data_IF_382156275334
#
_entry.id   IF_382156275334
#
_cell.length_a   1.000
_cell.length_b   1.000
_cell.length_c   1.000
_cell.angle_alpha   90.00
_cell.angle_beta   90.00
_cell.angle_gamma   90.00
#
_symmetry.space_group_name_H-M   'P 1'
#
loop_
_entity.id
_entity.type
_entity.pdbx_description
1 polymer ?
#
# COMPACT_ATOMS: atom_id res chain seq x y z
N UNK A 1 17.09 -63.60 -23.40
CA UNK A 1 17.12 -65.03 -22.32
C UNK A 1 16.95 -64.28 -21.21
N UNK A 2 15.31 -64.58 -20.51
CA UNK A 2 15.07 -63.75 -19.38
C UNK A 2 15.04 -64.72 -17.90
N UNK A 3 15.51 -63.67 -17.07
CA UNK A 3 15.02 -64.67 -15.87
C UNK A 3 14.17 -63.13 -15.01
N UNK A 4 13.21 -63.08 -14.24
CA UNK A 4 12.29 -63.96 -14.01
C UNK A 4 12.20 -63.01 -12.75
N UNK A 5 11.08 -62.17 -11.70
CA UNK A 5 11.44 -61.17 -10.54
C UNK A 5 11.11 -61.91 -9.32
N UNK A 6 11.58 -61.45 -8.20
CA UNK A 6 10.21 -61.26 -7.56
C UNK A 6 9.95 -60.47 -6.54
N UNK A 7 8.66 -60.28 -6.16
CA UNK A 7 8.27 -59.49 -5.45
C UNK A 7 8.97 -59.29 -4.06
N UNK A 8 8.95 -58.12 -3.20
CA UNK A 8 8.70 -57.82 -2.39
C UNK A 8 9.37 -56.26 -1.78
N UNK A 9 8.60 -55.15 -1.37
CA UNK A 9 8.37 -54.10 -0.87
C UNK A 9 7.85 -53.37 -1.18
N UNK A 10 6.14 -52.66 -1.17
CA UNK A 10 5.57 -51.96 0.38
C UNK A 10 6.16 -50.89 0.46
N UNK A 11 5.31 -49.66 -0.22
CA UNK A 11 4.67 -48.18 0.60
C UNK A 11 5.70 -47.52 0.85
N UNK A 12 5.37 -46.39 1.01
CA UNK A 12 5.41 -44.87 1.95
C UNK A 12 6.76 -44.80 0.70
N UNK A 13 6.51 -43.31 0.36
CA UNK A 13 6.49 -41.99 0.91
C UNK A 13 5.39 -41.06 0.00
N UNK A 14 4.22 -41.23 0.51
CA UNK A 14 3.18 -39.84 0.30
C UNK A 14 3.19 -39.25 1.68
N UNK A 15 3.86 -38.30 1.85
CA UNK A 15 4.36 -37.41 3.05
C UNK A 15 5.52 -36.21 3.24
N UNK A 16 5.38 -35.49 2.10
CA UNK A 16 6.16 -33.71 1.88
C UNK A 16 5.72 -33.05 1.98
N UNK A 17 4.06 -32.68 3.10
CA UNK A 17 3.85 -31.53 3.33
C UNK A 17 2.95 -32.16 4.90
N UNK A 18 4.42 -31.85 5.88
CA UNK A 18 3.96 -31.53 6.97
C UNK A 18 5.47 -31.44 7.69
N UNK A 19 6.05 -30.24 7.99
CA UNK A 19 6.45 -29.63 9.07
C UNK A 19 6.81 -27.85 8.62
N UNK A 20 7.05 -27.29 9.52
CA UNK A 20 6.20 -27.37 10.61
C UNK A 20 5.76 -25.83 11.07
N UNK A 21 4.35 -25.61 10.98
CA UNK A 21 3.92 -23.97 11.27
C UNK A 21 4.09 -23.80 12.75
N UNK A 22 4.68 -24.27 13.32
CA UNK A 22 5.21 -23.64 14.57
C UNK A 22 6.56 -23.01 14.90
N UNK A 23 7.21 -22.32 13.58
CA UNK A 23 8.42 -22.00 13.22
C UNK A 23 8.19 -20.23 13.80
N UNK A 24 6.96 -20.04 12.69
CA UNK A 24 6.84 -19.00 12.63
C UNK A 24 6.02 -18.45 14.04
N UNK A 25 5.45 -18.72 14.27
CA UNK A 25 5.06 -18.19 15.81
C UNK A 25 6.35 -17.85 16.23
N UNK A 26 7.14 -18.24 17.00
CA UNK A 26 8.57 -18.25 17.64
C UNK A 26 8.99 -17.04 17.31
N UNK A 27 9.27 -17.05 16.36
CA UNK A 27 10.26 -15.84 15.82
C UNK A 27 9.40 -14.15 15.61
N UNK A 28 7.80 -14.56 15.28
CA UNK A 28 6.99 -13.62 15.91
C UNK A 28 7.42 -12.92 17.14
N UNK A 29 7.22 -14.01 18.24
CA UNK A 29 7.16 -13.38 19.41
C UNK A 29 8.40 -13.07 20.20
N UNK A 30 9.28 -13.54 19.76
CA UNK A 30 10.61 -13.05 20.35
C UNK A 30 11.41 -11.94 19.47
N UNK A 31 11.01 -10.99 18.54
CA UNK A 31 10.96 -10.26 18.03
C UNK A 31 10.70 -9.30 18.59
N UNK A 32 8.87 -9.00 18.94
CA UNK A 32 8.01 -8.32 19.86
C UNK A 32 8.58 -8.22 20.99
N UNK A 33 9.29 -8.83 22.17
CA UNK A 33 9.92 -8.87 23.26
C UNK A 33 10.99 -7.91 23.62
N UNK A 34 11.97 -7.58 22.41
CA UNK A 34 13.23 -7.24 22.07
C UNK A 34 13.19 -5.70 21.82
N UNK A 35 13.07 -5.13 22.67
CA UNK A 35 13.78 -3.60 22.76
C UNK A 35 12.74 -2.27 21.65
N UNK A 36 11.69 -2.52 22.16
CA UNK A 36 10.51 -1.11 22.37
C UNK A 36 11.61 -0.38 24.03
N UNK A 37 12.61 0.14 23.74
CA UNK A 37 12.41 1.19 24.38
C UNK A 37 11.83 2.76 23.77
N UNK A 38 10.51 2.37 24.19
CA UNK A 38 9.52 2.70 23.42
C UNK A 38 10.03 4.45 24.38
N UNK A 39 10.24 5.23 23.34
CA UNK A 39 9.79 6.87 23.34
C UNK A 39 8.09 7.27 23.82
N UNK A 40 7.82 7.59 24.48
CA UNK A 40 5.93 7.64 24.68
C UNK A 40 5.92 7.73 23.31
N UNK A 41 4.72 7.17 22.43
CA UNK A 41 4.45 7.31 21.43
C UNK A 41 3.88 9.06 21.07
N UNK A 42 4.54 9.82 20.40
CA UNK A 42 4.48 10.87 20.02
C UNK A 42 3.15 11.00 19.70
N UNK A 43 2.05 11.82 20.33
CA UNK A 43 0.45 12.11 19.43
C UNK A 43 0.64 12.68 17.97
N UNK A 44 0.33 11.72 17.17
CA UNK A 44 0.55 12.35 15.84
C UNK A 44 -0.10 13.70 15.76
N UNK A 45 0.95 14.52 15.37
CA UNK A 45 0.68 16.11 15.39
C UNK A 45 -0.63 15.77 13.75
N UNK A 46 -1.59 16.65 13.41
CA UNK A 46 -2.18 16.29 12.16
C UNK A 46 -1.43 17.33 11.11
N UNK A 47 -1.03 16.58 10.05
CA UNK A 47 -0.47 17.55 8.60
C UNK A 47 -1.49 17.93 7.95
N UNK A 48 -1.37 19.27 7.04
CA UNK A 48 -2.22 19.42 5.88
C UNK A 48 -1.28 20.19 4.85
N UNK A 49 -1.55 19.64 3.47
CA UNK A 49 -0.14 20.57 2.66
C UNK A 49 -1.15 20.51 1.61
N UNK A 50 -0.89 22.38 1.25
CA UNK A 50 -1.93 22.58 0.07
C UNK A 50 -1.06 23.12 -1.46
N UNK A 51 -0.91 22.66 -2.68
CA UNK A 51 -1.00 23.83 -3.78
C UNK A 51 -1.72 23.52 -4.38
N UNK A 52 -1.86 24.89 -4.91
CA UNK A 52 -2.70 25.46 -6.48
C UNK A 52 -2.03 24.98 -7.43
N UNK A 53 -2.21 24.15 -8.54
CA UNK A 53 -2.03 23.83 -9.75
C UNK A 53 -2.93 23.84 -10.57
N UNK A 54 -2.47 23.65 -11.70
CA UNK A 54 -3.10 23.23 -13.33
C UNK A 54 -2.58 22.26 -14.14
N UNK A 55 -3.89 21.65 -15.11
CA UNK A 55 -3.63 20.68 -15.86
C UNK A 55 -4.37 20.53 -16.73
N UNK A 56 -3.95 20.16 -18.32
CA UNK A 56 -5.19 19.46 -19.45
C UNK A 56 -5.50 18.31 -19.36
N UNK A 57 -6.59 18.15 -19.41
CA UNK A 57 -7.05 16.79 -19.24
C UNK A 57 -8.19 16.41 -20.42
N UNK A 58 -7.96 15.53 -21.26
CA UNK A 58 -8.96 15.22 -22.28
C UNK A 58 -9.08 16.38 -22.64
N UNK A 59 -8.17 17.49 -23.35
CA UNK A 59 -8.23 18.84 -24.14
C UNK A 59 -8.97 20.07 -23.46
N UNK A 60 -9.24 19.79 -21.86
CA UNK A 60 -9.94 20.76 -21.49
C UNK A 60 -8.62 21.27 -20.02
N UNK A 61 -8.36 22.54 -20.13
CA UNK A 61 -7.62 23.38 -18.99
C UNK A 61 -8.49 23.36 -17.85
N UNK A 62 -8.06 22.81 -16.56
CA UNK A 62 -8.93 22.51 -15.21
C UNK A 62 -7.68 22.93 -14.51
N UNK A 63 -8.13 24.45 -13.36
CA UNK A 63 -7.82 24.36 -12.49
C UNK A 63 -7.86 23.73 -10.80
N UNK A 64 -6.73 23.18 -10.30
CA UNK A 64 -7.27 22.42 -9.43
C UNK A 64 -6.20 22.60 -8.32
N UNK A 65 -6.69 22.26 -7.20
CA UNK A 65 -6.33 22.74 -5.65
C UNK A 65 -5.70 20.93 -5.38
N UNK A 66 -4.59 20.94 -4.89
CA UNK A 66 -4.10 19.37 -4.54
C UNK A 66 -3.93 19.69 -2.99
N UNK A 67 -4.58 18.56 -2.05
CA UNK A 67 -3.92 18.65 -0.98
C UNK A 67 -4.36 17.19 -0.47
N UNK A 68 -2.74 16.94 1.19
CA UNK A 68 -2.95 16.09 1.34
C UNK A 68 -3.04 16.29 2.85
N UNK A 69 -3.60 15.29 3.12
CA UNK A 69 -4.16 16.24 4.83
C UNK A 69 -4.34 14.62 5.68
N UNK A 70 -4.21 15.04 6.57
CA UNK A 70 -3.80 13.32 7.80
C UNK A 70 -5.49 13.74 8.41
N UNK A 71 -6.01 12.85 8.74
CA UNK A 71 -7.31 12.14 9.59
C UNK A 71 -6.97 11.42 10.64
N UNK A 72 -6.56 11.81 11.56
CA UNK A 72 -6.58 11.17 12.87
C UNK A 72 -7.77 10.21 13.40
N UNK A 73 -7.40 9.13 13.79
CA UNK A 73 -8.66 8.52 14.34
C UNK A 73 -8.22 8.15 15.87
N UNK A 74 -9.35 8.56 16.69
CA UNK A 74 -8.74 8.02 17.97
C UNK A 74 -9.80 7.16 19.07
N UNK A 75 -9.44 6.50 19.81
CA UNK A 75 -10.23 5.99 20.78
C UNK A 75 -11.41 6.47 21.39
N UNK A 76 -12.09 6.50 22.48
CA UNK A 76 -13.49 6.41 23.32
C UNK A 76 -12.52 7.56 23.97
N UNK A 77 -11.59 6.98 24.89
CA UNK A 77 -10.31 8.32 25.56
C UNK A 77 -9.67 9.25 24.79
N UNK A 78 -9.75 9.36 23.46
CA UNK A 78 -9.22 10.76 22.78
C UNK A 78 -8.07 9.87 22.20
N UNK A 79 -7.29 9.05 22.53
CA UNK A 79 -5.86 8.48 22.53
C UNK A 79 -5.94 8.49 21.18
N UNK A 80 -4.65 9.30 20.20
CA UNK A 80 -4.93 8.33 18.66
C UNK A 80 -4.04 7.35 18.81
N UNK A 81 -4.65 6.45 17.61
CA UNK A 81 -4.70 5.07 17.49
C UNK A 81 -4.41 4.50 15.86
N UNK A 82 -4.66 5.70 14.78
CA UNK A 82 -4.61 5.41 13.24
C UNK A 82 -4.24 7.17 13.34
N UNK A 83 -3.74 6.92 11.65
CA UNK A 83 -3.68 8.06 10.45
C UNK A 83 -4.39 7.57 9.49
N UNK A 84 -5.41 8.46 8.91
CA UNK A 84 -5.69 8.18 7.30
C UNK A 84 -5.19 9.29 7.44
N UNK A 85 -4.14 9.20 5.84
CA UNK A 85 -3.55 9.76 4.80
C UNK A 85 -4.45 9.90 3.69
N UNK A 86 -5.04 11.25 3.02
CA UNK A 86 -5.81 11.75 2.21
C UNK A 86 -4.83 12.44 1.00
N UNK A 87 -5.18 12.22 -0.35
CA UNK A 87 -4.69 12.98 -1.20
C UNK A 87 -5.80 13.47 -2.04
N UNK A 88 -6.37 14.83 -1.76
CA UNK A 88 -7.31 15.10 -3.03
C UNK A 88 -7.05 16.29 -3.76
N UNK A 89 -8.04 16.09 -5.09
CA UNK A 89 -7.94 16.90 -6.13
C UNK A 89 -8.90 17.73 -6.28
N UNK A 90 -9.15 19.01 -6.27
CA UNK A 90 -10.55 19.86 -6.07
C UNK A 90 -10.49 21.03 -7.74
N UNK A 91 -11.16 20.66 -8.33
CA UNK A 91 -11.11 21.66 -9.20
C UNK A 91 -11.36 23.21 -8.87
N UNK A 92 -10.66 23.91 -8.92
CA UNK A 92 -10.89 25.42 -8.96
C UNK A 92 -11.65 26.33 -10.33
N UNK A 93 -12.81 27.19 -9.83
CA UNK A 93 -13.35 27.34 -8.48
C UNK A 93 -14.28 25.89 -8.47
N UNK A 94 -14.67 25.59 -7.04
CA UNK A 94 -15.36 24.68 -6.80
C UNK A 94 -16.62 25.02 -7.07
N UNK A 95 -17.07 23.21 -7.78
CA UNK A 95 -18.44 23.19 -8.23
C UNK A 95 -19.14 22.62 -7.27
N UNK A 96 -20.56 23.18 -6.61
CA UNK A 96 -21.12 21.92 -5.06
C UNK A 96 -21.51 20.66 -5.72
N UNK A 97 -21.98 20.82 -7.88
CA UNK A 97 -22.64 19.92 -8.61
C UNK A 97 -21.74 18.90 -8.83
N UNK A 98 -20.60 19.38 -8.58
CA UNK A 98 -19.57 18.61 -9.29
C UNK A 98 -19.37 16.96 -8.21
N UNK A 99 -19.53 15.52 -8.93
CA UNK A 99 -19.79 14.32 -7.86
C UNK A 99 -17.81 14.45 -7.26
N UNK A 100 -17.81 14.02 -5.78
CA UNK A 100 -17.05 13.57 -5.34
C UNK A 100 -16.52 12.22 -5.63
N UNK A 101 -15.26 11.70 -6.21
CA UNK A 101 -15.23 10.26 -5.89
C UNK A 101 -13.79 10.07 -4.92
N UNK A 102 -13.98 8.85 -4.35
CA UNK A 102 -13.30 8.31 -3.79
C UNK A 102 -12.73 7.06 -3.78
N UNK A 103 -11.35 6.61 -4.37
CA UNK A 103 -10.90 6.11 -4.53
C UNK A 103 -9.24 5.27 -3.64
N UNK A 104 -9.89 3.70 -3.61
CA UNK A 104 -8.76 3.57 -2.33
C UNK A 104 -8.16 1.91 -2.45
N UNK A 105 -6.78 1.74 -2.83
CA UNK A 105 -6.53 0.28 -2.88
C UNK A 105 -6.76 -0.82 -2.27
N UNK A 106 -6.90 -2.14 -2.74
CA UNK A 106 -7.54 -3.27 -2.26
C UNK A 106 -6.63 -4.13 -1.74
N UNK A 107 -6.44 -5.58 -1.43
CA UNK A 107 -5.85 -6.00 -1.01
C UNK A 107 -5.36 -5.64 0.40
N UNK A 108 -4.77 -6.25 1.45
CA UNK A 108 -4.23 -5.77 2.55
C UNK A 108 -3.08 -5.60 2.57
N UNK A 109 -2.91 -4.14 3.04
CA UNK A 109 -1.50 -3.36 3.20
C UNK A 109 -0.68 -2.44 1.60
N UNK A 110 -1.78 -2.33 0.64
CA UNK A 110 -1.73 -1.60 -0.47
C UNK A 110 -1.61 -0.55 -0.40
N UNK A 111 -1.39 0.58 -0.05
CA UNK A 111 -1.36 1.82 -0.44
C UNK A 111 -1.76 2.45 -2.16
N UNK A 112 -2.91 3.33 -1.11
CA UNK A 112 -3.35 4.39 -2.47
C UNK A 112 -2.45 5.04 -3.45
N UNK A 113 -1.66 5.03 -3.34
CA UNK A 113 -0.44 5.85 -3.88
C UNK A 113 -0.42 4.82 -5.38
N UNK A 114 -0.36 3.93 -6.01
CA UNK A 114 -0.76 2.90 -7.18
C UNK A 114 -1.96 3.11 -8.04
N UNK A 115 -2.91 3.98 -7.31
CA UNK A 115 -4.20 4.30 -8.02
C UNK A 115 -4.03 5.98 -8.22
N UNK A 116 -3.61 6.55 -7.28
CA UNK A 116 -3.20 8.13 -7.50
C UNK A 116 -1.77 8.14 -8.88
N UNK A 117 -0.77 7.31 -8.84
CA UNK A 117 0.17 7.66 -9.41
C UNK A 117 0.15 6.81 -10.67
N UNK A 118 -0.87 5.75 -10.92
CA UNK A 118 -0.67 4.97 -11.44
C UNK A 118 -1.83 4.95 -12.39
N UNK A 119 -3.23 5.49 -12.51
CA UNK A 119 -4.44 5.37 -12.89
C UNK A 119 -5.32 6.88 -12.50
N UNK A 120 -5.62 7.23 -11.43
CA UNK A 120 -6.47 7.90 -11.52
C UNK A 120 -6.28 9.69 -11.10
N UNK A 121 -4.62 9.76 -10.46
CA UNK A 121 -4.33 11.01 -10.60
C UNK A 121 -4.25 11.94 -11.87
N UNK A 122 -4.03 13.33 -11.57
CA UNK A 122 -3.53 14.18 -12.31
C UNK A 122 -1.97 13.98 -13.32
N UNK A 123 -1.51 13.75 -12.64
CA UNK A 123 0.48 12.61 -12.85
C UNK A 123 0.08 11.66 -12.92
N UNK A 124 0.57 10.60 -14.11
CA UNK A 124 1.53 9.62 -13.73
C UNK A 124 2.54 9.09 -14.08
N UNK A 125 3.23 8.20 -13.39
CA UNK A 125 4.31 7.75 -13.50
C UNK A 125 4.68 7.06 -15.27
N UNK A 126 5.70 7.88 -15.58
CA UNK A 126 5.74 7.31 -17.16
C UNK A 126 6.68 5.96 -16.79
N UNK A 127 5.79 4.87 -17.09
CA UNK A 127 6.67 3.04 -17.52
C UNK A 127 6.71 2.97 -18.48
N UNK A 128 7.78 2.94 -19.13
CA UNK A 128 8.29 2.61 -20.54
C UNK A 128 7.37 0.59 -20.95
N UNK A 129 6.66 1.00 -22.34
CA UNK A 129 5.81 -0.53 -22.27
C UNK A 129 6.78 -1.51 -22.78
N UNK A 130 7.88 -1.57 -23.53
CA UNK A 130 9.03 -1.97 -23.61
C UNK A 130 10.07 -2.77 -22.73
N UNK A 131 9.66 -2.65 -21.33
CA UNK A 131 10.19 -2.83 -20.05
C UNK A 131 11.54 -2.25 -19.95
N UNK A 132 12.06 -0.94 -20.45
CA UNK A 132 12.99 -0.76 -20.21
C UNK A 132 12.96 0.07 -18.72
N UNK A 133 14.00 0.38 -18.21
CA UNK A 133 14.39 0.72 -16.64
C UNK A 133 13.59 2.25 -16.76
N UNK A 134 12.52 2.93 -16.20
CA UNK A 134 12.41 3.82 -16.28
C UNK A 134 12.85 5.42 -15.20
N UNK A 135 14.37 5.01 -15.27
CA UNK A 135 15.59 5.80 -14.55
C UNK A 135 15.51 6.09 -13.33
N UNK A 136 16.54 6.82 -12.85
CA UNK A 136 17.01 7.12 -11.81
C UNK A 136 15.98 8.24 -11.00
N UNK A 137 15.29 8.24 -9.81
CA UNK A 137 14.30 8.86 -9.13
C UNK A 137 14.89 10.52 -9.70
N UNK A 138 14.02 11.27 -9.53
CA UNK A 138 14.47 12.98 -10.19
C UNK A 138 15.13 13.33 -8.40
N UNK A 139 16.45 13.63 -8.31
CA UNK A 139 17.08 14.46 -7.38
C UNK A 139 16.49 16.07 -6.93
N UNK A 140 16.49 15.94 -6.04
CA UNK A 140 16.26 17.49 -5.56
C UNK A 140 17.22 18.91 -6.14
#
# INVERSE_FOLDING_TARGET
>A
MNPRFPLSLAALTLAAFALPTAAQDMAASKMADAKMDAAKPATPERQVRTRDLVGTFGGQRVSYRATIADTVLSDDAGKAEAVIVTTSYVKTPADPTRPVFFIYNGGPGSGSVWLQMGAFGPKRVAIPSDARDDGAPPYP
#
